data_IF_641849452960
#
_entry.id   IF_641849452960
#
_cell.length_a   1.000
_cell.length_b   1.000
_cell.length_c   1.000
_cell.angle_alpha   90.00
_cell.angle_beta   90.00
_cell.angle_gamma   90.00
#
_symmetry.space_group_name_H-M   'P 1'
#
loop_
_entity.id
_entity.type
_entity.pdbx_description
1 polymer ?
#
# COMPACT_ATOMS: atom_id res chain seq x y z
N UNK A 1 -8.86 11.40 -7.15
CA UNK A 1 -8.04 11.30 -5.24
C UNK A 1 -6.83 11.28 -5.99
N UNK A 2 -6.11 9.80 -6.86
CA UNK A 2 -5.04 9.82 -6.76
C UNK A 2 -4.70 9.99 -8.27
N UNK A 3 -4.15 10.59 -9.15
CA UNK A 3 -3.61 10.56 -10.50
C UNK A 3 -2.29 10.33 -10.66
N UNK A 4 -1.68 9.27 -11.68
CA UNK A 4 -0.37 9.34 -12.18
C UNK A 4 -0.02 9.04 -13.09
N UNK A 5 0.45 10.32 -14.21
CA UNK A 5 0.87 10.42 -15.39
C UNK A 5 2.80 10.41 -15.64
N UNK A 6 2.45 9.20 -16.81
CA UNK A 6 3.97 9.25 -17.88
C UNK A 6 5.38 9.48 -16.83
N UNK A 7 4.69 8.76 -15.29
CA UNK A 7 6.13 8.94 -14.29
C UNK A 7 7.04 7.84 -14.41
N UNK A 8 8.27 8.17 -14.97
CA UNK A 8 9.89 7.57 -14.74
C UNK A 8 10.47 7.73 -13.31
N UNK A 9 10.90 6.64 -13.26
CA UNK A 9 11.62 6.72 -11.62
C UNK A 9 13.03 5.70 -11.39
N UNK A 10 13.71 5.88 -10.63
CA UNK A 10 14.54 4.90 -10.80
C UNK A 10 15.95 5.44 -9.77
N UNK A 11 16.67 4.74 -10.08
CA UNK A 11 17.93 4.72 -8.89
C UNK A 11 19.47 5.25 -9.89
N UNK A 12 20.35 6.07 -9.18
CA UNK A 12 21.65 6.36 -10.03
C UNK A 12 21.40 6.55 -11.79
N UNK A 13 20.58 7.20 -11.94
CA UNK A 13 20.27 7.56 -13.34
C UNK A 13 19.89 6.70 -14.03
N UNK A 14 19.23 5.86 -13.91
CA UNK A 14 18.65 4.79 -14.34
C UNK A 14 16.69 4.62 -13.89
N UNK A 15 16.13 4.66 -14.79
CA UNK A 15 14.94 4.32 -14.53
C UNK A 15 14.83 3.06 -14.32
N UNK A 16 13.70 2.87 -13.61
CA UNK A 16 13.19 1.22 -13.53
C UNK A 16 12.05 1.28 -13.89
N UNK A 17 11.28 2.31 -13.76
CA UNK A 17 9.71 2.43 -13.89
C UNK A 17 9.47 3.70 -14.87
N UNK A 18 8.83 3.28 -15.92
CA UNK A 18 9.27 4.06 -17.43
C UNK A 18 7.52 4.20 -17.87
N UNK A 19 7.28 5.73 -18.04
CA UNK A 19 6.02 6.33 -18.83
C UNK A 19 4.63 5.54 -17.40
N UNK A 20 4.65 4.94 -16.84
CA UNK A 20 3.70 4.58 -15.66
C UNK A 20 2.42 5.67 -15.38
N UNK A 21 1.46 5.35 -15.83
CA UNK A 21 0.51 6.27 -16.05
C UNK A 21 -1.26 5.46 -15.54
N UNK A 22 -1.66 6.01 -14.32
CA UNK A 22 -2.61 5.25 -13.40
C UNK A 22 -3.73 6.48 -12.38
N UNK A 23 -4.81 5.75 -12.58
CA UNK A 23 -5.40 6.89 -11.33
C UNK A 23 -5.73 5.72 -10.23
N UNK A 24 -6.87 6.83 -9.12
CA UNK A 24 -7.09 5.94 -8.24
C UNK A 24 -8.67 6.86 -7.93
N UNK A 25 -9.73 6.88 -7.94
CA UNK A 25 -10.82 7.66 -7.36
C UNK A 25 -10.78 7.50 -6.15
N UNK A 26 -11.82 8.76 -5.59
CA UNK A 26 -11.84 8.34 -3.77
C UNK A 26 -12.32 7.10 -3.32
N UNK A 27 -12.21 6.79 -2.56
CA UNK A 27 -12.96 5.51 -2.04
C UNK A 27 -12.63 4.50 -2.98
N UNK A 28 -11.65 4.29 -4.14
CA UNK A 28 -11.86 3.17 -4.59
C UNK A 28 -10.37 2.56 -4.22
N UNK A 29 -10.39 0.79 -4.57
CA UNK A 29 -9.07 0.01 -4.47
C UNK A 29 -8.57 -0.29 -5.17
N UNK A 30 -7.55 0.26 -5.88
CA UNK A 30 -6.69 -0.43 -7.13
C UNK A 30 -5.73 -1.08 -6.69
N UNK A 31 -5.53 -2.30 -7.61
CA UNK A 31 -4.39 -3.26 -7.73
C UNK A 31 -3.02 -2.85 -8.44
N UNK A 32 -2.07 -2.82 -8.47
CA UNK A 32 -1.02 -2.58 -9.18
C UNK A 32 -0.15 -4.36 -9.01
N UNK A 33 -0.13 -4.85 -10.01
CA UNK A 33 0.11 -5.91 -10.03
C UNK A 33 1.34 -6.59 -11.06
N UNK A 34 2.15 -7.14 -10.66
CA UNK A 34 3.71 -7.60 -11.25
C UNK A 34 4.21 -8.50 -10.29
N UNK A 35 5.43 -9.29 -11.18
CA UNK A 35 6.58 -10.07 -10.12
C UNK A 35 7.04 -9.61 -9.76
N UNK A 36 8.12 -9.86 -9.40
CA UNK A 36 9.43 -9.22 -8.31
C UNK A 36 9.95 -8.64 -9.08
N UNK A 37 10.96 -7.48 -9.14
CA UNK A 37 11.48 -6.98 -9.81
C UNK A 37 10.87 -6.09 -10.70
N UNK A 38 9.41 -5.88 -10.86
CA UNK A 38 8.59 -5.45 -11.82
C UNK A 38 8.47 -4.01 -12.24
N UNK A 39 9.26 -3.21 -10.67
CA UNK A 39 9.21 -1.85 -10.60
C UNK A 39 8.34 -1.60 -9.31
N UNK A 40 7.44 -2.27 -8.64
CA UNK A 40 6.14 -1.39 -7.97
C UNK A 40 6.83 -0.64 -6.94
N UNK A 41 7.25 -1.31 -6.24
CA UNK A 41 8.30 -0.30 -4.87
C UNK A 41 9.12 0.58 -5.31
N UNK A 42 9.43 0.63 -6.29
CA UNK A 42 10.09 2.28 -7.09
C UNK A 42 8.83 3.05 -7.35
N UNK A 43 8.04 2.33 -8.03
CA UNK A 43 6.69 3.25 -8.50
C UNK A 43 6.04 3.90 -7.33
N UNK A 44 6.00 2.91 -5.57
CA UNK A 44 5.02 3.68 -4.59
C UNK A 44 5.97 4.66 -3.80
N UNK A 45 7.45 4.19 -3.91
CA UNK A 45 8.48 5.48 -3.46
C UNK A 45 8.47 6.65 -4.23
N UNK A 46 8.29 6.49 -5.35
CA UNK A 46 8.14 7.79 -6.44
C UNK A 46 6.55 8.64 -6.17
N UNK A 47 6.18 8.28 -6.10
CA UNK A 47 4.64 7.85 -5.64
C UNK A 47 4.60 9.53 -4.25
N UNK A 48 5.20 8.74 -3.36
CA UNK A 48 5.03 9.19 -1.70
C UNK A 48 6.18 9.72 -1.93
N UNK A 49 7.18 10.37 -2.16
CA UNK A 49 8.37 11.23 -2.14
C UNK A 49 9.48 10.67 -1.29
N UNK A 50 9.73 9.45 -1.52
CA UNK A 50 11.10 9.10 -0.94
C UNK A 50 11.92 8.65 -2.41
N UNK A 51 11.50 8.82 -3.30
CA UNK A 51 12.31 8.74 -4.60
C UNK A 51 11.96 9.85 -5.66
N UNK A 52 12.54 10.41 -6.00
CA UNK A 52 12.47 11.61 -6.91
C UNK A 52 12.20 10.99 -8.61
N UNK A 53 10.98 11.47 -8.80
CA UNK A 53 10.89 10.98 -10.60
C UNK A 53 11.64 11.76 -11.12
N UNK A 54 12.15 11.12 -12.54
CA UNK A 54 12.93 11.65 -13.22
C UNK A 54 11.76 12.17 -14.48
N UNK A 55 10.76 11.70 -14.84
CA UNK A 55 9.72 12.38 -15.79
C UNK A 55 8.05 12.09 -14.88
N UNK A 56 7.13 13.25 -15.54
CA UNK A 56 5.81 12.78 -14.81
C UNK A 56 5.55 13.59 -14.15
N UNK A 57 4.18 13.32 -13.45
CA UNK A 57 3.27 13.84 -12.64
C UNK A 57 3.00 12.72 -11.89
N UNK A 58 2.47 13.31 -10.39
CA UNK A 58 1.49 12.51 -9.38
C UNK A 58 0.84 13.96 -8.78
N UNK A 59 -0.47 13.81 -9.04
CA UNK A 59 -1.37 14.66 -8.69
C UNK A 59 -2.07 13.89 -7.20
N UNK A 60 -2.60 14.46 -6.39
CA UNK A 60 -3.61 14.60 -4.93
C UNK A 60 -4.64 15.66 -5.04
N UNK A 61 -5.96 14.99 -5.16
CA UNK A 61 -6.83 15.48 -5.55
C UNK A 61 -6.51 17.15 -6.17
N UNK A 62 -6.22 16.75 -7.43
CA UNK A 62 -5.81 17.65 -7.92
C UNK A 62 -4.60 18.69 -8.13
N UNK A 63 -4.01 18.50 -6.90
CA UNK A 63 -2.82 19.57 -6.91
C UNK A 63 -1.59 18.38 -7.15
N UNK A 64 -0.90 18.96 -7.82
CA UNK A 64 0.97 18.37 -7.93
C UNK A 64 1.27 18.40 -6.58
N UNK A 65 2.08 16.81 -6.23
CA UNK A 65 3.13 16.71 -5.33
C UNK A 65 4.48 15.55 -5.39
N UNK A 66 4.81 16.03 -7.44
CA UNK A 66 5.48 15.57 -7.66
C UNK A 66 7.12 16.05 -7.07
N UNK A 67 8.38 15.62 -7.33
CA UNK A 67 9.17 16.37 -6.03
C UNK A 67 8.92 16.91 -4.72
N UNK A 68 7.47 16.77 -4.12
CA UNK A 68 7.71 17.09 -2.87
C UNK A 68 8.61 15.70 -1.90
N UNK A 69 8.74 16.26 -0.74
CA UNK A 69 9.18 15.46 0.15
C UNK A 69 8.26 14.50 1.10
N UNK A 70 8.56 13.38 1.22
CA UNK A 70 7.83 12.41 1.82
C UNK A 70 6.78 12.99 3.06
N UNK A 71 7.30 13.85 4.27
CA UNK A 71 6.57 14.51 4.66
C UNK A 71 5.46 15.11 4.99
N UNK A 72 5.89 16.41 3.51
CA UNK A 72 4.68 16.78 3.04
C UNK A 72 3.76 16.08 2.14
N UNK A 73 4.12 15.15 1.56
CA UNK A 73 2.92 14.64 0.84
C UNK A 73 1.89 13.81 1.99
N UNK A 74 2.61 13.35 2.89
CA UNK A 74 2.51 12.44 4.49
C UNK A 74 0.96 13.43 4.72
N UNK A 75 1.34 14.79 4.95
CA UNK A 75 0.37 15.57 5.49
C UNK A 75 -0.94 16.01 4.79
N UNK A 76 -0.72 15.75 3.41
CA UNK A 76 -1.84 15.62 2.40
C UNK A 76 -2.58 14.48 2.61
N UNK A 77 -2.34 13.76 3.47
CA UNK A 77 -3.35 12.35 3.66
C UNK A 77 -2.40 11.23 2.63
N UNK A 78 -1.65 10.78 2.57
CA UNK A 78 -0.81 9.98 1.69
C UNK A 78 -0.24 9.03 2.86
N UNK A 79 -0.57 7.60 3.36
CA UNK A 79 0.09 6.63 4.12
C UNK A 79 1.00 5.90 2.80
N UNK A 80 1.88 5.25 3.30
CA UNK A 80 2.73 4.09 2.62
C UNK A 80 3.16 3.17 3.91
N UNK A 81 2.40 2.34 3.71
CA UNK A 81 3.40 0.79 4.36
C UNK A 81 4.02 -0.20 3.15
N UNK A 82 5.44 -0.01 3.57
CA UNK A 82 6.51 -0.79 2.92
C UNK A 82 6.50 -2.16 3.06
N UNK A 83 6.62 -3.04 2.23
CA UNK A 83 6.92 -4.22 2.38
C UNK A 83 8.12 -5.07 3.22
N UNK A 84 8.72 -4.35 3.44
CA UNK A 84 9.53 -4.53 5.21
C UNK A 84 9.29 -3.53 6.41
N UNK A 85 7.65 -3.50 6.41
CA UNK A 85 7.33 -3.20 7.37
C UNK A 85 7.60 -1.71 8.62
N UNK A 86 9.06 -1.55 8.10
CA UNK A 86 9.86 -0.44 9.16
C UNK A 86 9.13 -0.30 10.63
N UNK A 87 9.29 -1.02 11.11
CA UNK A 87 9.06 -1.28 12.62
C UNK A 87 10.07 -0.94 13.32
N UNK A 88 9.60 -0.13 14.63
CA UNK A 88 11.60 -0.44 15.46
C UNK A 88 11.14 -1.20 16.56
N UNK A 89 12.34 -2.54 16.48
CA UNK A 89 11.88 -3.74 16.85
C UNK A 89 12.02 -3.43 18.48
N UNK A 90 12.65 -2.87 19.21
CA UNK A 90 12.37 -2.38 20.50
C UNK A 90 11.04 -1.28 21.37
N UNK A 91 10.05 -1.13 20.17
CA UNK A 91 9.17 -0.43 20.64
C UNK A 91 7.77 -1.35 20.64
N UNK A 92 7.21 -0.72 21.76
CA UNK A 92 5.64 -1.52 22.11
C UNK A 92 4.58 -1.39 21.07
N UNK A 93 3.32 -2.19 20.88
CA UNK A 93 2.50 -1.83 19.98
C UNK A 93 1.92 -0.49 20.20
N UNK A 94 1.87 -0.27 21.43
CA UNK A 94 1.18 1.40 21.44
C UNK A 94 1.96 2.56 21.23
N UNK A 95 3.22 2.11 21.62
CA UNK A 95 4.46 3.02 20.97
C UNK A 95 4.75 3.45 19.84
N UNK A 96 4.32 2.23 18.88
CA UNK A 96 3.94 2.55 17.05
C UNK A 96 2.90 3.25 16.98
N UNK A 97 1.91 3.24 17.81
CA UNK A 97 0.51 3.60 17.09
C UNK A 97 1.02 5.16 17.44
N UNK A 98 1.39 5.55 18.73
CA UNK A 98 2.05 6.96 19.19
C UNK A 98 2.38 7.54 17.80
N UNK A 99 3.45 6.79 17.59
CA UNK A 99 4.37 7.49 16.79
C UNK A 99 3.62 7.89 15.42
N UNK A 100 2.60 6.77 15.01
CA UNK A 100 1.92 7.09 13.83
C UNK A 100 0.98 7.97 13.67
N UNK A 101 0.47 8.58 14.87
CA UNK A 101 -0.01 10.35 14.91
C UNK A 101 0.69 11.02 15.03
N UNK A 102 2.04 11.02 15.35
CA UNK A 102 3.09 12.14 14.89
C UNK A 102 3.13 12.87 13.84
N UNK A 103 2.80 14.69 14.46
CA UNK A 103 2.81 15.34 15.34
C UNK A 103 1.87 15.27 16.10
N UNK A 104 1.04 14.92 15.85
CA UNK A 104 -1.05 15.17 16.39
C UNK A 104 -0.48 14.39 17.62
N UNK A 105 -1.49 14.86 18.39
CA UNK A 105 -1.03 13.56 19.88
C UNK A 105 -2.23 12.49 19.36
N UNK A 106 -2.06 11.07 19.56
CA UNK A 106 -3.29 9.61 19.37
C UNK A 106 -4.47 10.40 19.85
N UNK A 107 -4.96 10.20 18.95
CA UNK A 107 -6.94 9.92 18.57
C UNK A 107 -7.10 8.61 19.43
N UNK A 108 -8.03 8.60 20.40
CA UNK A 108 -8.68 7.64 21.40
C UNK A 108 -9.54 6.66 20.26
N UNK A 109 -10.31 7.39 19.66
CA UNK A 109 -11.33 6.67 18.97
C UNK A 109 -10.24 6.02 17.68
N UNK A 110 -9.48 6.68 16.90
CA UNK A 110 -8.53 6.45 15.82
C UNK A 110 -8.02 4.61 16.31
N UNK A 111 -7.60 5.12 17.59
CA UNK A 111 -6.50 3.88 18.08
C UNK A 111 -7.84 2.60 18.67
N UNK A 112 -8.88 3.00 18.74
CA UNK A 112 -10.47 1.84 19.37
C UNK A 112 -10.45 1.17 17.67
N UNK A 113 -10.39 2.08 16.82
CA UNK A 113 -10.94 1.76 15.42
C UNK A 113 -9.49 0.23 15.07
N UNK A 114 -8.54 0.86 15.22
CA UNK A 114 -7.07 -0.19 15.00
C UNK A 114 -7.35 -0.96 15.47
N UNK A 115 -7.65 -1.31 16.80
CA UNK A 115 -8.09 -2.62 17.34
C UNK A 115 -9.32 -3.26 17.67
N UNK A 116 -9.73 -2.66 16.50
CA UNK A 116 -11.14 -3.48 16.53
C UNK A 116 -10.90 -4.34 15.12
N UNK A 117 -10.16 -3.67 14.36
CA UNK A 117 -9.44 -4.04 12.34
C UNK A 117 -8.66 -5.24 13.04
N UNK A 118 -7.73 -4.70 13.72
CA UNK A 118 -6.75 -5.68 14.09
C UNK A 118 -6.89 -6.48 16.53
N UNK A 119 -7.61 -7.52 16.57
CA UNK A 119 -7.88 -7.47 18.25
C UNK A 119 -6.38 -7.93 18.53
N UNK A 120 -6.01 -8.72 17.95
CA UNK A 120 -4.32 -9.12 18.19
C UNK A 120 -3.95 -8.54 18.80
N UNK A 121 -3.91 -7.38 18.12
CA UNK A 121 -2.85 -5.66 18.43
C UNK A 121 -3.10 -5.28 19.82
N UNK A 122 -5.06 -5.10 19.72
CA UNK A 122 -5.27 -4.84 21.44
C UNK A 122 -4.71 -5.95 22.60
N UNK A 123 -4.42 -7.28 21.98
CA UNK A 123 -4.29 -8.24 22.95
C UNK A 123 -2.81 -7.99 23.82
N UNK A 124 -2.38 -7.29 22.88
CA UNK A 124 -0.35 -7.29 22.76
C UNK A 124 -0.19 -6.32 22.81
N UNK A 125 -0.69 -4.92 23.58
CA UNK A 125 -0.40 -3.78 23.42
C UNK A 125 0.97 -3.31 23.96
N UNK A 126 1.45 -4.10 24.72
CA UNK A 126 2.84 -3.53 25.77
C UNK A 126 3.79 -4.95 25.15
N UNK A 127 3.34 -5.95 24.05
CA UNK A 127 4.61 -6.55 23.50
C UNK A 127 5.48 -5.72 22.51
N UNK A 128 7.13 -6.44 22.63
CA UNK A 128 7.39 -5.24 21.91
C UNK A 128 7.17 -5.78 20.11
N UNK A 129 7.76 -5.07 19.27
CA UNK A 129 7.70 -5.57 17.82
C UNK A 129 8.56 -6.84 17.35
N UNK A 130 9.65 -6.75 17.95
CA UNK A 130 10.94 -7.67 17.78
C UNK A 130 10.19 -9.34 18.25
N UNK A 131 9.02 -9.44 18.76
CA UNK A 131 8.20 -10.55 19.72
C UNK A 131 7.51 -11.07 18.62
N UNK A 132 6.77 -10.07 17.75
CA UNK A 132 5.61 -10.51 17.37
C UNK A 132 6.12 -11.26 16.50
N UNK A 133 4.74 -12.25 15.63
CA UNK A 133 4.88 -13.06 14.10
C UNK A 133 4.62 -11.95 13.25
N UNK A 134 5.15 -12.07 11.89
CA UNK A 134 5.09 -11.60 10.67
C UNK A 134 3.91 -10.85 10.17
N UNK A 135 2.76 -11.89 10.46
CA UNK A 135 1.65 -11.38 10.38
C UNK A 135 0.82 -10.31 11.66
N UNK A 136 1.31 -9.94 12.46
CA UNK A 136 1.11 -9.48 13.89
C UNK A 136 2.12 -8.11 13.33
N UNK A 137 3.15 -8.21 13.17
CA UNK A 137 3.69 -6.81 12.70
C UNK A 137 3.44 -6.44 11.36
N UNK A 138 3.18 -6.80 9.95
CA UNK A 138 2.43 -6.88 9.18
C UNK A 138 0.81 -5.89 9.70
N UNK A 139 -0.12 -6.09 10.85
CA UNK A 139 -0.80 -5.34 11.13
C UNK A 139 -0.59 -4.18 12.09
N UNK A 140 0.79 -4.48 12.49
CA UNK A 140 0.90 -3.39 13.20
C UNK A 140 1.48 -1.95 12.54
N UNK A 141 1.96 -2.84 11.21
CA UNK A 141 2.54 -1.36 10.44
C UNK A 141 1.44 -0.68 9.79
N UNK A 142 0.36 -1.45 9.51
CA UNK A 142 -1.11 -1.37 8.48
C UNK A 142 -2.08 -0.19 9.52
N UNK A 143 -1.73 -0.64 10.98
CA UNK A 143 -2.43 0.28 12.53
C UNK A 143 -1.85 1.27 12.55
N UNK A 144 -0.03 1.58 12.57
CA UNK A 144 0.36 2.30 12.27
C UNK A 144 0.40 4.18 11.52
N UNK A 145 0.42 3.04 10.26
CA UNK A 145 -0.48 4.25 8.70
C UNK A 145 -1.72 5.14 9.41
N UNK A 146 -2.66 4.23 9.92
CA UNK A 146 -3.90 4.68 9.82
C UNK A 146 -4.57 5.34 11.01
N UNK A 147 -3.06 5.54 12.11
CA UNK A 147 -3.37 6.62 13.07
C UNK A 147 -3.28 8.21 12.71
N UNK A 148 -2.28 8.12 11.46
CA UNK A 148 -2.50 9.71 10.52
C UNK A 148 -4.30 10.06 9.79
N UNK A 149 -5.24 8.99 9.82
CA UNK A 149 -6.44 9.19 9.23
C UNK A 149 -6.08 9.50 7.74
N UNK A 150 -5.52 8.58 7.06
CA UNK A 150 -5.26 8.86 5.84
C UNK A 150 -6.73 8.57 4.73
N UNK A 151 -6.35 9.49 3.95
CA UNK A 151 -7.16 9.81 2.73
C UNK A 151 -7.07 8.75 1.40
N UNK A 152 -5.68 8.49 1.61
CA UNK A 152 -5.09 7.33 0.58
C UNK A 152 -4.00 6.47 1.14
N UNK A 153 -3.96 4.92 0.85
CA UNK A 153 -3.17 4.07 1.77
C UNK A 153 -2.22 3.59 0.31
N UNK A 154 -1.03 3.95 0.66
CA UNK A 154 -0.30 2.74 -0.25
C UNK A 154 0.30 1.40 0.41
N UNK A 155 -0.08 0.50 0.06
CA UNK A 155 0.51 -1.09 0.72
C UNK A 155 1.29 -1.67 -0.49
N UNK A 156 2.51 -1.89 -0.29
CA UNK A 156 3.73 -2.30 -0.84
C UNK A 156 3.52 -3.72 -0.47
N UNK A 157 3.19 -5.01 -1.06
CA UNK A 157 3.43 -6.30 -0.85
C UNK A 157 2.99 -6.56 0.19
N UNK A 158 1.74 -6.44 1.03
CA UNK A 158 1.16 -6.63 2.59
C UNK A 158 1.26 -8.05 3.11
N UNK A 159 1.14 -9.25 1.81
CA UNK A 159 1.19 -10.29 2.48
C UNK A 159 2.38 -11.02 1.88
N UNK A 160 3.75 -10.40 1.45
CA UNK A 160 5.03 -11.15 1.94
C UNK A 160 5.08 -11.36 3.14
N UNK A 161 5.66 -13.05 3.29
CA UNK A 161 5.97 -13.67 3.97
C UNK A 161 5.12 -13.97 5.63
N UNK A 162 3.62 -13.69 4.91
CA UNK A 162 2.99 -14.17 5.74
C UNK A 162 1.63 -15.66 5.50
N UNK A 163 1.54 -16.29 6.51
CA UNK A 163 0.67 -17.54 6.53
C UNK A 163 -0.77 -16.88 5.60
N UNK A 164 -0.97 -17.95 4.47
CA UNK A 164 -2.42 -17.67 3.85
C UNK A 164 -3.50 -17.35 4.88
N UNK A 165 -4.00 -17.84 5.47
CA UNK A 165 -5.02 -17.27 7.09
C UNK A 165 -4.04 -15.71 6.92
N UNK A 166 -3.42 -15.56 7.55
CA UNK A 166 -3.19 -14.53 7.89
C UNK A 166 -3.38 -13.56 7.03
N UNK A 167 -3.15 -13.78 5.36
CA UNK A 167 -2.93 -12.85 4.78
C UNK A 167 -4.45 -12.70 3.87
N UNK A 168 -4.97 -13.45 4.20
CA UNK A 168 -7.23 -13.23 3.82
C UNK A 168 -7.11 -12.67 5.14
N UNK A 169 -6.76 -12.65 6.49
CA UNK A 169 -6.93 -11.44 7.76
C UNK A 169 -6.94 -10.01 6.98
N UNK A 170 -5.62 -9.90 7.01
CA UNK A 170 -4.74 -8.64 6.35
C UNK A 170 -6.00 -8.04 5.46
N UNK A 171 -6.26 -8.82 4.24
CA UNK A 171 -7.33 -8.09 3.25
C UNK A 171 -8.54 -7.89 3.91
N UNK A 172 -9.24 -8.89 4.44
CA UNK A 172 -10.60 -8.27 5.53
C UNK A 172 -10.43 -7.35 5.81
N UNK A 173 -9.45 -6.92 6.41
CA UNK A 173 -9.28 -5.47 7.45
C UNK A 173 -9.10 -4.35 6.50
N UNK A 174 -8.35 -4.55 5.53
CA UNK A 174 -8.31 -3.96 4.10
C UNK A 174 -9.95 -3.26 3.44
N UNK A 175 -10.51 -4.21 3.29
CA UNK A 175 -11.80 -4.19 2.86
C UNK A 175 -12.58 -3.61 3.65
N UNK A 176 -12.62 -3.82 5.10
CA UNK A 176 -13.40 -2.78 5.95
C UNK A 176 -13.23 -1.45 6.11
N UNK A 177 -11.79 -1.27 6.19
CA UNK A 177 -11.33 0.14 5.52
C UNK A 177 -11.57 0.99 4.57
N UNK A 178 -11.88 -0.02 3.61
CA UNK A 178 -12.85 0.82 1.97
C UNK A 178 -13.96 0.91 2.34
N UNK A 179 -14.66 0.47 2.94
CA UNK A 179 -16.46 0.55 3.64
C UNK A 179 -15.91 1.91 4.36
N UNK A 180 -14.88 2.47 4.84
CA UNK A 180 -15.17 3.78 5.95
C UNK A 180 -14.47 5.03 5.03
N UNK A 181 -14.47 4.46 3.27
CA UNK A 181 -14.55 5.63 2.79
C UNK A 181 -12.68 5.83 2.19
N UNK A 182 -12.21 5.04 2.60
CA UNK A 182 -10.38 5.44 2.55
C UNK A 182 -9.99 4.61 1.36
N UNK A 183 -8.88 5.33 0.49
CA UNK A 183 -8.66 5.08 -1.01
C UNK A 183 -7.23 4.13 -0.68
N UNK A 184 -7.68 2.78 -0.97
CA UNK A 184 -6.65 2.11 -1.66
C UNK A 184 -5.34 1.92 -2.23
N UNK A 185 -4.23 1.87 -2.59
CA UNK A 185 -3.70 1.09 -3.87
C UNK A 185 -2.46 0.20 -2.69
N UNK A 186 -2.87 -1.23 -3.63
CA UNK A 186 -2.10 -2.18 -3.25
C UNK A 186 -1.34 -2.71 -4.24
N UNK A 187 -0.04 -2.70 -4.36
CA UNK A 187 1.11 -3.32 -5.14
C UNK A 187 1.14 -5.10 -4.56
N UNK A 188 1.19 -6.02 -5.32
CA UNK A 188 1.27 -7.51 -5.03
C UNK A 188 1.38 -8.32 -5.76
N UNK A 189 2.07 -9.28 -5.73
CA UNK A 189 2.69 -10.26 -6.74
C UNK A 189 1.61 -11.73 -6.38
N UNK A 190 0.36 -11.69 -5.46
CA UNK A 190 -0.49 -12.76 -5.55
C UNK A 190 -1.88 -11.73 -6.13
N UNK A 191 -1.90 -12.44 -7.17
CA UNK A 191 -3.17 -12.02 -8.06
C UNK A 191 -4.68 -12.16 -7.33
N UNK A 192 -4.58 -12.89 -7.15
CA UNK A 192 -6.36 -13.28 -6.53
C UNK A 192 -6.29 -12.53 -5.13
N UNK A 193 -4.95 -12.40 -4.24
CA UNK A 193 -5.46 -11.40 -3.03
C UNK A 193 -5.91 -10.14 -3.92
N UNK A 194 -4.73 -9.72 -4.55
CA UNK A 194 -4.56 -7.95 -4.91
C UNK A 194 -6.22 -7.73 -5.54
N UNK A 195 -6.58 -8.62 -6.12
CA UNK A 195 -8.22 -8.26 -6.85
C UNK A 195 -9.14 -8.77 -6.06
N UNK A 196 -8.77 -9.39 -4.99
CA UNK A 196 -10.56 -9.59 -4.05
C UNK A 196 -10.53 -8.19 -3.35
N UNK A 197 -10.02 -7.99 -3.09
CA UNK A 197 -10.69 -6.47 -2.68
C UNK A 197 -10.57 -4.92 -3.95
N UNK A 198 -9.54 -5.38 -4.86
CA UNK A 198 -9.62 -4.35 -5.62
C UNK A 198 -11.09 -3.98 -6.82
N UNK A 199 -11.32 -2.62 -7.01
CA UNK A 199 -12.23 -2.52 -8.33
C UNK A 199 -11.83 -2.77 -9.83
N UNK A 200 -10.13 -2.32 -9.79
CA UNK A 200 -9.54 -2.33 -11.21
C UNK A 200 -8.14 -2.84 -10.54
N UNK A 201 -7.44 -2.98 -11.47
CA UNK A 201 -5.94 -3.34 -11.69
C UNK A 201 -5.07 -2.59 -12.88
N UNK A 202 -3.77 -2.86 -12.67
CA UNK A 202 -2.86 -2.17 -14.01
C UNK A 202 -1.79 -3.33 -13.58
N UNK A 203 -1.09 -3.78 -14.69
CA UNK A 203 0.05 -5.03 -14.80
C UNK A 203 1.17 -4.53 -14.26
N UNK A 204 1.98 -4.55 -14.41
CA UNK A 204 2.99 -3.71 -14.33
C UNK A 204 4.19 -4.53 -15.00
N UNK A 205 4.87 -4.39 -15.90
CA UNK A 205 6.09 -5.68 -16.37
C UNK A 205 7.13 -4.56 -16.52
N UNK A 206 8.49 -4.53 -16.36
CA UNK A 206 9.75 -4.46 -16.48
C UNK A 206 9.67 -2.41 -16.67
N UNK A 207 8.73 -2.72 -15.64
CA UNK A 207 8.77 -1.10 -14.94
C UNK A 207 7.54 -0.43 -15.71
N UNK A 208 6.98 -1.19 -16.78
CA UNK A 208 5.49 -0.35 -17.96
C UNK A 208 4.73 -1.31 -17.65
N UNK A 209 3.14 -0.13 -17.28
CA UNK A 209 1.69 -0.37 -17.47
C UNK A 209 1.57 -1.40 -18.74
N UNK A 210 1.26 -2.45 -18.80
CA UNK A 210 0.93 -3.30 -20.10
C UNK A 210 -0.87 -3.97 -20.17
N UNK A 211 -0.89 -3.69 -18.92
CA UNK A 211 -2.53 -4.21 -19.09
C UNK A 211 -3.10 -3.43 -18.03
N UNK A 212 -4.50 -3.18 -18.12
CA UNK A 212 -5.37 -2.48 -17.09
C UNK A 212 -6.64 -2.70 -17.79
N UNK A 213 -7.55 -2.60 -16.06
CA UNK A 213 -8.91 -3.91 -16.40
C UNK A 213 -9.81 -3.69 -14.84
N UNK A 214 -10.64 -4.11 -14.98
CA UNK A 214 -12.00 -4.33 -14.08
C UNK A 214 -10.88 -4.96 -12.93
N UNK A 215 -11.32 -5.81 -11.91
CA UNK A 215 -10.76 -6.85 -11.43
C UNK A 215 -11.46 -8.17 -12.10
N UNK A 216 -12.53 -8.14 -12.27
CA UNK A 216 -13.23 -9.30 -13.20
C UNK A 216 -12.63 -9.62 -14.26
N UNK A 217 -12.38 -8.60 -15.27
CA UNK A 217 -11.44 -8.92 -16.66
C UNK A 217 -10.05 -8.94 -16.68
N UNK A 218 -9.29 -8.70 -15.29
CA UNK A 218 -8.05 -9.09 -15.29
C UNK A 218 -8.17 -10.21 -14.52
N UNK A 219 -8.68 -10.66 -14.06
CA UNK A 219 -9.25 -12.20 -13.40
C UNK A 219 -9.50 -13.17 -14.02
N UNK A 220 -10.09 -12.68 -15.43
CA UNK A 220 -10.76 -13.62 -16.52
C UNK A 220 -9.48 -13.76 -17.51
N UNK A 221 -8.38 -12.75 -17.36
CA UNK A 221 -7.93 -12.62 -18.78
C UNK A 221 -6.93 -13.58 -18.82
N UNK A 222 -6.48 -14.42 -20.20
CA UNK A 222 -5.24 -15.59 -20.28
C UNK A 222 -4.37 -15.02 -19.97
N UNK A 223 -3.98 -13.82 -19.87
CA UNK A 223 -2.22 -13.19 -20.30
C UNK A 223 -1.89 -13.39 -18.76
N UNK A 224 -2.76 -13.12 -17.69
CA UNK A 224 -2.84 -13.03 -15.85
C UNK A 224 -2.83 -13.96 -15.82
N UNK A 225 -3.64 -15.16 -15.85
CA UNK A 225 -4.00 -16.16 -15.59
C UNK A 225 -2.45 -17.52 -15.73
N UNK A 226 -2.43 -17.15 -17.41
CA UNK A 226 -0.59 -17.97 -17.72
C UNK A 226 0.40 -17.25 -16.59
N UNK A 227 0.75 -15.87 -16.65
CA UNK A 227 1.48 -15.30 -16.02
C UNK A 227 1.71 -15.52 -14.52
N UNK A 228 0.28 -15.60 -13.71
CA UNK A 228 0.85 -15.34 -12.27
C UNK A 228 -0.63 -16.18 -11.64
N UNK A 229 -0.69 -16.94 -12.23
CA UNK A 229 -2.58 -18.00 -11.78
C UNK A 229 -1.58 -19.22 -11.90
N UNK A 230 -0.55 -19.72 -12.61
CA UNK A 230 -0.54 -20.98 -13.11
C UNK A 230 -1.44 -22.05 -13.76
N UNK A 231 -2.35 -21.19 -14.33
CA UNK A 231 -3.46 -22.07 -15.10
C UNK A 231 -2.99 -21.72 -16.84
N UNK A 232 -3.02 -23.01 -16.87
CA UNK A 232 -2.58 -23.41 -18.72
C UNK A 232 -3.76 -23.59 -20.02
#
# INVERSE_FOLDING_TARGET
MLEVTDLSAGYLGEDVVHDASFTAAQGEAVAVIGSNGAGKTTLFRAMCGLLRPSRGEVRLDGESVTGLRAHRIARLGLAYVPAERDLFPQMTVDEHLDLGAYPQRPDAARRALVFDLFPRLAERRRQRAATMSGGEQQMLAVGRALMKKPRLLLLDEPTTGLAPILAALAYDALSDLRGHGLTIVVAEQQVPLALSIADRGYVLENGRITLTGTAAELEGNPDVQRAYLGIA
#
